data_IF_870755664219
#
_entry.id   IF_870755664219
#
_cell.length_a   1.000
_cell.length_b   1.000
_cell.length_c   1.000
_cell.angle_alpha   90.00
_cell.angle_beta   90.00
_cell.angle_gamma   90.00
#
_symmetry.space_group_name_H-M   'P 1'
#
loop_
_entity.id
_entity.type
_entity.pdbx_description
1 polymer ?
#
# COMPACT_ATOMS: atom_id res chain seq x y z
N UNK A 1 5.70 68.33 10.72
CA UNK A 1 4.71 67.54 10.37
C UNK A 1 4.06 66.96 11.14
N UNK A 2 2.40 67.01 11.20
CA UNK A 2 1.45 66.75 11.98
C UNK A 2 1.48 64.99 11.76
N UNK A 3 1.19 64.74 13.08
CA UNK A 3 0.97 63.71 13.73
C UNK A 3 -0.21 62.85 13.10
N UNK A 4 -0.22 61.65 12.27
CA UNK A 4 -1.73 60.99 11.46
C UNK A 4 -2.19 60.31 12.98
N UNK A 5 -3.38 60.54 13.37
CA UNK A 5 -4.52 60.23 14.84
C UNK A 5 -4.92 58.73 14.84
N UNK A 6 -4.44 57.98 14.14
CA UNK A 6 -5.32 56.89 13.99
C UNK A 6 -4.08 55.57 13.56
N UNK A 7 -3.04 55.47 13.85
CA UNK A 7 -1.96 54.24 14.34
C UNK A 7 -2.57 53.35 15.83
N UNK A 8 -3.00 52.40 16.08
CA UNK A 8 -3.27 51.86 17.12
C UNK A 8 -2.02 52.36 17.97
N UNK A 9 -1.93 53.36 19.05
CA UNK A 9 -0.76 53.39 19.52
C UNK A 9 0.42 52.10 20.23
N UNK A 10 1.05 51.68 19.27
CA UNK A 10 2.33 50.75 19.90
C UNK A 10 2.07 51.09 21.72
N UNK A 11 1.41 49.52 22.20
CA UNK A 11 0.93 49.51 23.42
C UNK A 11 2.48 49.51 24.44
N UNK A 12 3.62 49.26 24.59
CA UNK A 12 4.51 49.65 25.10
C UNK A 12 5.56 50.62 23.94
N UNK A 13 6.37 51.65 24.44
CA UNK A 13 6.95 52.48 23.92
C UNK A 13 8.54 51.62 23.45
N UNK A 14 9.24 52.27 23.15
CA UNK A 14 10.83 51.95 22.59
C UNK A 14 11.48 51.63 23.78
N UNK A 15 12.51 50.77 24.34
CA UNK A 15 13.55 50.59 24.98
C UNK A 15 14.19 52.21 25.18
N UNK A 16 14.49 52.49 24.03
CA UNK A 16 15.09 54.11 23.87
C UNK A 16 14.04 55.39 24.16
N UNK A 17 13.37 55.37 24.58
CA UNK A 17 12.28 56.14 25.09
C UNK A 17 12.24 56.02 26.50
N UNK A 18 12.35 55.23 27.42
CA UNK A 18 12.57 54.91 28.76
C UNK A 18 13.54 56.35 29.35
N UNK A 19 13.75 56.57 30.22
CA UNK A 19 14.30 57.94 30.71
C UNK A 19 15.71 57.47 31.77
N UNK A 20 16.95 57.54 30.89
CA UNK A 20 18.22 57.38 31.82
C UNK A 20 18.37 57.15 33.16
N UNK A 21 17.47 58.10 33.56
CA UNK A 21 17.83 58.80 35.31
C UNK A 21 16.62 59.51 35.67
N UNK A 22 16.65 59.27 36.86
CA UNK A 22 14.78 59.81 37.37
C UNK A 22 15.27 61.24 38.07
N UNK A 23 16.27 61.85 38.14
CA UNK A 23 16.12 62.89 38.91
C UNK A 23 15.90 64.03 38.74
N UNK A 24 15.01 64.36 37.56
CA UNK A 24 14.11 65.83 36.82
C UNK A 24 12.89 64.57 36.95
N UNK A 25 12.71 63.54 36.99
CA UNK A 25 11.00 63.08 36.63
C UNK A 25 10.35 63.40 37.99
N UNK A 26 8.69 63.93 37.62
CA UNK A 26 8.09 64.09 38.76
C UNK A 26 7.56 62.63 39.32
N UNK A 27 7.42 62.68 40.72
CA UNK A 27 6.97 61.40 41.38
C UNK A 27 5.92 60.44 40.70
N UNK A 28 4.70 61.34 39.79
CA UNK A 28 3.72 60.89 39.21
C UNK A 28 4.09 60.31 37.76
N UNK A 29 4.93 60.69 36.93
CA UNK A 29 5.25 60.36 35.81
C UNK A 29 6.57 58.98 36.08
N UNK A 30 7.26 59.16 36.99
CA UNK A 30 7.98 58.29 37.59
C UNK A 30 7.15 56.98 37.77
N UNK A 31 6.16 56.96 38.52
CA UNK A 31 5.09 55.89 39.11
C UNK A 31 4.61 55.31 37.22
N UNK A 32 4.03 56.35 36.64
CA UNK A 32 3.60 55.92 35.43
C UNK A 32 4.81 55.22 34.84
N UNK A 33 6.21 55.21 34.30
CA UNK A 33 7.04 54.89 33.53
C UNK A 33 7.08 53.24 34.07
N UNK A 34 7.77 53.66 35.36
CA UNK A 34 7.37 52.65 36.44
C UNK A 34 6.68 50.95 36.18
N UNK A 35 4.73 51.65 35.98
CA UNK A 35 4.03 50.37 35.67
C UNK A 35 4.33 49.73 34.06
N UNK A 36 4.85 51.09 33.30
CA UNK A 36 4.47 50.63 31.79
C UNK A 36 5.76 49.69 31.74
N UNK A 37 6.69 50.33 32.29
CA UNK A 37 8.01 48.94 32.73
C UNK A 37 7.43 47.95 32.68
N UNK A 38 6.65 47.69 33.80
CA UNK A 38 6.61 46.40 34.77
C UNK A 38 5.88 45.63 33.45
N UNK A 39 4.57 46.53 32.91
CA UNK A 39 3.62 45.53 31.57
C UNK A 39 4.46 45.38 30.92
N UNK A 40 5.51 46.30 30.40
CA UNK A 40 6.78 45.58 29.23
C UNK A 40 6.71 44.37 29.55
N UNK A 41 7.34 44.03 30.77
CA UNK A 41 8.44 43.01 30.75
C UNK A 41 7.48 42.19 31.06
N UNK A 42 5.87 41.68 32.11
CA UNK A 42 5.15 40.65 31.98
C UNK A 42 5.01 40.40 30.61
N UNK A 43 4.80 41.29 29.52
CA UNK A 43 4.79 40.89 28.05
C UNK A 43 5.55 39.97 27.61
N UNK A 44 6.66 40.49 27.65
CA UNK A 44 8.32 40.45 27.01
C UNK A 44 8.26 39.08 27.77
N UNK A 45 8.26 38.42 29.11
CA UNK A 45 8.25 36.78 29.50
C UNK A 45 7.04 36.39 28.86
N UNK A 46 6.16 36.81 28.81
CA UNK A 46 4.57 35.72 28.25
C UNK A 46 5.08 35.38 26.77
N UNK A 47 5.43 36.69 25.71
CA UNK A 47 5.67 36.28 24.55
C UNK A 47 6.93 35.37 24.92
N UNK A 48 8.08 35.34 25.13
CA UNK A 48 9.42 34.27 24.96
C UNK A 48 9.14 32.93 25.48
N UNK A 49 7.91 33.15 26.54
CA UNK A 49 7.21 31.64 26.90
C UNK A 49 6.75 30.72 25.97
N UNK A 50 5.76 31.79 25.71
CA UNK A 50 4.94 31.21 24.00
C UNK A 50 5.74 30.86 23.09
N UNK A 51 6.96 31.26 22.69
CA UNK A 51 7.92 31.30 21.82
C UNK A 51 8.59 29.81 21.98
N UNK A 52 8.99 29.54 22.95
CA UNK A 52 9.44 28.44 23.46
C UNK A 52 8.59 27.00 23.25
N UNK A 53 7.48 27.44 24.21
CA UNK A 53 6.20 25.99 23.28
C UNK A 53 5.96 25.93 22.51
N UNK A 54 5.95 27.06 21.40
CA UNK A 54 5.50 26.87 19.87
C UNK A 54 7.27 26.27 19.09
N UNK A 55 7.90 26.54 19.55
CA UNK A 55 9.31 25.97 18.91
C UNK A 55 9.23 24.62 19.67
N UNK A 56 8.70 24.21 20.79
CA UNK A 56 8.64 22.51 21.38
C UNK A 56 7.63 21.98 20.33
N UNK A 57 6.61 22.58 20.55
CA UNK A 57 5.94 21.84 19.27
C UNK A 57 6.04 21.80 18.21
N UNK A 58 7.02 22.36 17.64
CA UNK A 58 7.39 22.09 16.17
C UNK A 58 7.90 21.19 15.82
N UNK A 59 9.24 21.38 17.00
CA UNK A 59 10.21 20.10 17.13
C UNK A 59 9.50 18.70 17.74
N UNK A 60 8.35 18.81 18.21
CA UNK A 60 7.90 17.12 18.27
C UNK A 60 7.32 17.06 16.69
N UNK A 61 6.78 18.10 16.46
CA UNK A 61 6.06 17.63 15.03
C UNK A 61 6.88 17.32 13.66
N UNK A 62 8.08 17.83 13.73
CA UNK A 62 9.16 17.45 12.93
C UNK A 62 9.77 16.53 13.58
N UNK A 63 9.68 15.56 14.61
CA UNK A 63 10.18 14.69 15.08
C UNK A 63 9.11 13.29 14.12
N UNK A 64 7.70 13.71 14.78
CA UNK A 64 6.58 12.65 14.34
C UNK A 64 6.52 12.32 13.07
N UNK A 65 6.83 14.18 11.96
CA UNK A 65 6.86 13.58 10.28
C UNK A 65 8.78 12.79 9.94
N UNK A 66 9.02 13.16 10.66
CA UNK A 66 10.12 11.77 10.25
C UNK A 66 10.11 10.36 10.70
N UNK A 67 9.78 10.38 11.65
CA UNK A 67 9.01 8.97 11.78
C UNK A 67 8.40 8.47 10.89
N UNK A 68 7.39 8.92 10.42
CA UNK A 68 6.43 8.88 9.45
C UNK A 68 7.13 9.02 8.26
N UNK A 69 7.96 9.57 7.55
CA UNK A 69 8.74 9.18 6.19
C UNK A 69 9.27 7.96 6.78
N UNK A 70 10.04 7.91 7.47
CA UNK A 70 11.17 6.85 7.82
C UNK A 70 10.10 5.34 7.70
N UNK A 71 8.85 5.56 8.27
CA UNK A 71 8.06 4.58 7.96
C UNK A 71 7.28 4.35 6.70
N UNK A 72 7.29 5.42 5.88
CA UNK A 72 6.92 5.26 4.76
C UNK A 72 7.71 4.74 3.56
N UNK A 73 9.23 5.33 3.73
CA UNK A 73 9.79 4.25 3.09
C UNK A 73 10.35 2.88 3.13
N UNK A 74 10.45 2.92 4.31
CA UNK A 74 10.18 1.07 4.38
C UNK A 74 9.15 0.58 3.91
N UNK A 75 7.72 1.16 4.10
CA UNK A 75 6.79 0.25 2.97
C UNK A 75 7.02 0.13 1.81
N UNK A 76 7.61 1.19 1.10
CA UNK A 76 7.78 1.25 0.09
C UNK A 76 8.73 0.27 -0.64
N UNK A 77 9.46 0.09 0.39
CA UNK A 77 10.67 -0.86 0.21
C UNK A 77 10.45 -2.16 0.52
N UNK A 78 9.64 -2.91 0.99
CA UNK A 78 8.92 -4.05 1.31
C UNK A 78 7.88 -4.17 -0.06
N UNK A 79 7.17 -3.05 -0.36
CA UNK A 79 6.44 -2.89 -1.84
C UNK A 79 7.31 -3.20 -3.02
N UNK A 80 8.37 -2.65 -3.10
CA UNK A 80 9.45 -2.86 -4.23
C UNK A 80 10.11 -4.36 -4.27
N UNK A 81 10.26 -4.70 -2.99
CA UNK A 81 10.52 -6.76 -2.55
C UNK A 81 9.78 -7.25 -3.21
N UNK A 82 8.23 -6.88 -2.92
CA UNK A 82 6.78 -7.80 -3.44
C UNK A 82 6.77 -7.53 -5.01
N UNK A 83 7.06 -6.32 -5.64
CA UNK A 83 6.86 -6.52 -6.69
C UNK A 83 7.85 -7.18 -7.87
N UNK A 84 10.03 -7.23 -7.09
CA UNK A 84 10.17 -8.29 -7.90
C UNK A 84 10.26 -9.50 -7.78
N UNK A 85 9.45 -9.85 -6.70
CA UNK A 85 8.97 -11.44 -5.98
C UNK A 85 8.10 -11.63 -6.71
N UNK A 86 6.66 -10.82 -7.47
CA UNK A 86 5.75 -11.12 -8.21
C UNK A 86 6.08 -11.47 -9.94
N UNK A 87 6.88 -10.51 -10.16
CA UNK A 87 7.40 -10.62 -11.36
C UNK A 87 7.88 -11.75 -11.89
N UNK A 88 9.44 -12.27 -11.02
CA UNK A 88 9.81 -13.66 -10.76
C UNK A 88 9.05 -14.48 -10.60
N UNK A 89 8.36 -14.50 -9.87
CA UNK A 89 7.37 -15.62 -9.87
C UNK A 89 6.13 -15.44 -11.23
N UNK A 90 5.82 -14.88 -11.74
CA UNK A 90 4.99 -14.64 -12.95
C UNK A 90 5.94 -14.75 -13.94
N UNK A 91 6.94 -14.78 -14.14
CA UNK A 91 8.00 -15.38 -15.14
C UNK A 91 8.29 -17.00 -15.60
N UNK A 92 8.04 -17.38 -13.87
CA UNK A 92 8.76 -18.89 -13.63
C UNK A 92 7.23 -19.49 -14.29
N UNK A 93 6.28 -18.79 -13.85
CA UNK A 93 4.72 -19.62 -13.83
C UNK A 93 4.74 -19.38 -15.96
N UNK A 94 4.66 -18.78 -16.52
CA UNK A 94 5.12 -18.12 -17.70
C UNK A 94 5.69 -19.31 -18.37
N UNK A 95 6.85 -19.42 -17.86
CA UNK A 95 7.77 -20.51 -18.41
C UNK A 95 7.48 -22.23 -18.26
N UNK A 96 6.89 -22.12 -17.09
CA UNK A 96 6.51 -23.61 -17.02
C UNK A 96 5.52 -23.62 -18.05
N UNK A 97 4.54 -23.20 -18.17
CA UNK A 97 3.39 -23.20 -19.34
C UNK A 97 3.48 -22.86 -20.16
N UNK A 98 4.97 -22.25 -20.96
CA UNK A 98 5.31 -22.74 -22.27
C UNK A 98 5.64 -23.80 -22.16
N UNK A 99 7.00 -24.42 -21.37
CA UNK A 99 7.25 -26.09 -21.66
C UNK A 99 6.20 -26.52 -21.60
N UNK A 100 5.28 -26.96 -21.18
CA UNK A 100 3.80 -27.73 -20.95
C UNK A 100 2.51 -27.60 -21.71
N UNK A 101 2.63 -26.30 -22.95
CA UNK A 101 2.29 -26.42 -24.49
C UNK A 101 3.58 -26.58 -25.60
N UNK A 102 4.81 -26.82 -24.99
CA UNK A 102 5.69 -27.63 -25.88
C UNK A 102 5.83 -28.72 -25.56
N UNK A 103 5.78 -29.16 -24.78
CA UNK A 103 5.33 -30.84 -24.73
C UNK A 103 3.73 -31.30 -25.03
N UNK A 104 2.91 -30.46 -25.00
CA UNK A 104 1.65 -30.63 -25.27
C UNK A 104 1.39 -30.72 -26.99
N UNK A 105 2.65 -29.87 -27.53
CA UNK A 105 2.29 -29.72 -28.77
C UNK A 105 3.11 -30.74 -29.60
N UNK A 106 4.24 -31.14 -28.90
CA UNK A 106 4.98 -32.42 -29.25
C UNK A 106 4.06 -33.83 -29.44
N UNK A 107 3.32 -34.01 -28.51
CA UNK A 107 2.42 -35.08 -28.46
C UNK A 107 0.91 -35.03 -29.31
N UNK A 108 0.59 -34.25 -29.70
CA UNK A 108 0.00 -33.89 -30.97
C UNK A 108 0.45 -34.14 -32.10
N UNK A 109 1.60 -33.31 -32.42
CA UNK A 109 2.15 -33.62 -33.62
C UNK A 109 2.56 -35.04 -33.39
N UNK A 110 2.70 -35.88 -32.35
CA UNK A 110 3.22 -37.63 -32.57
C UNK A 110 2.37 -37.96 -32.96
N UNK A 111 0.87 -37.57 -32.33
CA UNK A 111 -0.67 -37.85 -32.58
C UNK A 111 -0.79 -38.02 -34.15
N UNK A 112 -0.89 -36.78 -34.61
CA UNK A 112 -1.17 -36.32 -36.28
C UNK A 112 -0.36 -37.58 -37.23
N UNK A 113 1.22 -37.53 -36.74
CA UNK A 113 2.08 -38.15 -37.47
C UNK A 113 1.52 -39.89 -37.53
N UNK A 114 1.42 -40.39 -36.47
CA UNK A 114 0.38 -41.60 -36.32
C UNK A 114 -0.80 -41.96 -36.96
N UNK A 115 -1.65 -40.60 -36.98
CA UNK A 115 -2.88 -40.23 -37.62
C UNK A 115 -2.74 -40.78 -38.99
N UNK A 116 -1.94 -39.96 -39.97
CA UNK A 116 -1.22 -39.45 -41.10
C UNK A 116 -0.61 -41.25 -41.78
N UNK A 117 -0.29 -41.80 -40.86
CA UNK A 117 0.31 -43.29 -40.98
C UNK A 117 -0.99 -43.83 -41.15
N UNK A 118 -1.84 -43.89 -40.82
CA UNK A 118 -3.32 -44.77 -40.67
C UNK A 118 -4.23 -43.87 -41.68
N UNK A 119 -4.41 -43.10 -42.02
CA UNK A 119 -5.28 -42.53 -42.79
C UNK A 119 -4.62 -42.91 -44.46
N UNK A 120 -3.13 -42.73 -44.60
CA UNK A 120 -2.42 -43.21 -46.10
C UNK A 120 -2.87 -44.47 -46.45
N UNK A 121 -3.02 -45.37 -45.47
CA UNK A 121 -4.03 -46.93 -45.64
C UNK A 121 -5.56 -46.52 -46.35
N UNK A 122 -5.91 -45.51 -46.19
CA UNK A 122 -7.39 -45.36 -46.77
C UNK A 122 -7.26 -45.10 -48.19
N UNK A 123 -5.88 -44.07 -48.30
CA UNK A 123 -5.62 -44.02 -49.93
C UNK A 123 -5.30 -44.75 -50.72
N UNK A 124 -4.45 -46.05 -50.18
CA UNK A 124 -3.55 -47.15 -50.85
C UNK A 124 -4.51 -48.14 -51.03
N UNK A 125 -5.82 -47.64 -51.07
CA UNK A 125 -6.50 -48.69 -51.25
C UNK A 125 -5.91 -49.45 -52.26
N UNK A 126 -5.39 -49.59 -53.55
CA UNK A 126 -5.30 -49.83 -54.58
C UNK A 126 -3.75 -50.82 -54.72
N UNK A 127 -2.43 -50.89 -53.56
CA UNK A 127 -2.22 -51.70 -53.17
C UNK A 127 -1.82 -53.30 -52.61
N UNK A 128 -2.01 -54.26 -53.14
CA UNK A 128 -2.24 -55.98 -53.06
C UNK A 128 -2.50 -56.37 -51.58
N UNK A 129 -0.61 -55.82 -50.69
CA UNK A 129 0.24 -56.05 -49.49
C UNK A 129 -0.69 -56.26 -48.35
N UNK A 130 -1.54 -55.35 -48.17
CA UNK A 130 -1.80 -54.26 -46.78
C UNK A 130 -2.30 -55.27 -45.79
N UNK A 131 -2.83 -56.44 -45.67
CA UNK A 131 -3.45 -56.94 -44.22
C UNK A 131 -2.70 -57.41 -43.54
N UNK A 132 -1.31 -57.66 -43.98
CA UNK A 132 -0.17 -58.31 -43.04
C UNK A 132 0.63 -57.28 -42.73
N UNK A 133 0.59 -56.11 -42.53
CA UNK A 133 0.81 -54.73 -41.60
C UNK A 133 -0.18 -54.09 -40.72
N UNK A 134 -1.37 -54.27 -41.27
CA UNK A 134 -2.47 -53.83 -40.50
C UNK A 134 -2.72 -53.87 -39.19
N UNK A 135 -2.61 -54.82 -38.63
CA UNK A 135 -2.70 -54.82 -36.73
C UNK A 135 -1.98 -54.26 -36.45
N UNK A 136 -0.75 -54.54 -36.91
CA UNK A 136 0.76 -54.00 -35.91
C UNK A 136 0.87 -52.04 -36.03
N UNK A 137 0.14 -51.68 -37.04
CA UNK A 137 0.42 -50.37 -36.83
C UNK A 137 -0.74 -49.57 -36.15
N UNK A 138 -2.49 -50.07 -36.21
CA UNK A 138 -3.30 -49.67 -35.38
C UNK A 138 -3.21 -50.19 -33.68
N UNK A 139 -2.47 -51.18 -33.65
CA UNK A 139 -1.27 -51.21 -32.14
C UNK A 139 -0.70 -50.18 -31.64
N UNK A 140 -0.10 -49.63 -32.60
CA UNK A 140 1.09 -48.54 -32.52
C UNK A 140 0.25 -47.21 -32.26
N UNK A 141 -1.06 -47.26 -32.85
CA UNK A 141 -2.20 -45.71 -32.88
C UNK A 141 -2.57 -46.06 -31.26
N UNK A 142 -3.28 -46.95 -31.27
CA UNK A 142 -3.53 -47.24 -29.95
C UNK A 142 -2.59 -47.57 -28.52
N UNK A 143 -1.19 -47.64 -28.60
CA UNK A 143 -0.20 -47.14 -27.83
C UNK A 143 -0.08 -46.38 -27.75
N UNK A 144 0.33 -45.45 -28.46
CA UNK A 144 0.11 -43.85 -28.33
C UNK A 144 -0.57 -43.04 -27.51
N UNK A 145 -1.96 -43.52 -28.28
CA UNK A 145 -3.31 -42.71 -27.53
C UNK A 145 -3.17 -43.43 -26.03
N UNK A 146 -3.18 -44.67 -26.11
CA UNK A 146 -2.42 -45.19 -24.40
C UNK A 146 -1.84 -44.52 -23.63
N UNK A 147 -0.43 -44.06 -24.37
CA UNK A 147 0.52 -43.42 -23.64
C UNK A 147 0.04 -41.89 -23.17
N UNK A 148 -0.43 -41.38 -24.16
CA UNK A 148 -1.10 -39.98 -23.56
C UNK A 148 -2.08 -40.12 -22.94
N UNK A 149 -3.10 -41.45 -22.65
CA UNK A 149 -3.77 -41.05 -21.85
C UNK A 149 -3.20 -41.65 -20.41
N UNK A 150 -2.24 -42.27 -20.11
CA UNK A 150 -1.52 -42.77 -18.89
C UNK A 150 -0.52 -41.60 -19.05
N UNK A 151 -0.09 -40.96 -19.62
CA UNK A 151 0.80 -39.51 -19.17
C UNK A 151 -0.20 -38.48 -18.57
N UNK A 152 -1.50 -38.10 -19.28
CA UNK A 152 -2.53 -37.37 -18.50
C UNK A 152 -2.98 -37.67 -17.21
N UNK A 153 -3.16 -38.64 -17.02
CA UNK A 153 -4.09 -39.92 -16.35
C UNK A 153 -2.36 -39.67 -14.72
N UNK A 154 -1.13 -39.30 -15.06
CA UNK A 154 -0.19 -39.33 -14.26
C UNK A 154 -0.15 -37.56 -13.66
N UNK A 155 -0.27 -37.25 -14.70
CA UNK A 155 0.01 -35.06 -14.09
C UNK A 155 -1.28 -35.34 -13.65
N UNK A 156 -2.69 -35.46 -13.69
CA UNK A 156 -3.64 -35.32 -12.73
C UNK A 156 -4.17 -36.76 -12.32
N UNK A 157 -3.39 -37.10 -11.23
CA UNK A 157 -4.25 -38.47 -10.29
C UNK A 157 -5.37 -37.26 -9.93
N UNK A 158 -6.42 -38.59 -9.65
CA UNK A 158 -7.74 -38.13 -9.10
C UNK A 158 -7.67 -37.66 -7.62
N UNK A 159 -7.33 -36.66 -7.95
CA UNK A 159 -7.64 -35.63 -6.33
C UNK A 159 -8.55 -36.41 -5.92
N UNK A 160 -8.24 -36.65 -4.57
CA UNK A 160 -9.11 -37.27 -3.72
C UNK A 160 -9.61 -36.11 -3.31
N UNK A 161 -11.12 -36.24 -3.02
CA UNK A 161 -11.96 -34.94 -3.29
C UNK A 161 -11.67 -34.33 -1.63
N UNK A 162 -10.78 -33.71 -1.25
CA UNK A 162 -10.89 -33.10 0.03
C UNK A 162 -11.89 -31.92 -0.33
N UNK A 163 -12.72 -32.03 0.68
CA UNK A 163 -13.77 -30.94 0.69
C UNK A 163 -13.15 -29.66 0.12
N UNK A 164 -13.00 -28.89 -1.03
CA UNK A 164 -13.10 -27.83 -1.28
C UNK A 164 -13.17 -26.69 0.17
N UNK A 165 -12.32 -26.25 0.65
CA UNK A 165 -12.48 -25.22 2.00
C UNK A 165 -12.92 -23.55 1.38
N UNK A 166 -13.84 -23.38 0.89
CA UNK A 166 -14.53 -22.72 0.53
C UNK A 166 -13.77 -21.48 0.86
N UNK A 167 -13.42 -20.53 0.60
CA UNK A 167 -12.73 -19.33 1.71
C UNK A 167 -13.89 -18.75 2.15
N UNK A 168 -14.14 -19.54 3.41
CA UNK A 168 -15.26 -18.50 4.29
C UNK A 168 -15.26 -16.83 4.12
N UNK A 169 -15.98 -16.09 3.81
CA UNK A 169 -16.05 -14.96 4.11
C UNK A 169 -15.96 -15.24 5.68
N UNK A 170 -15.17 -14.10 6.54
CA UNK A 170 -15.62 -13.85 7.69
C UNK A 170 -16.70 -13.77 8.37
N UNK A 171 -17.53 -14.32 8.67
CA UNK A 171 -18.79 -14.69 9.17
C UNK A 171 -18.77 -13.24 9.87
N UNK A 172 -19.90 -12.41 10.08
CA UNK A 172 -19.60 -11.39 11.15
C UNK A 172 -19.92 -11.56 12.44
N UNK A 173 -18.64 -12.35 13.19
CA UNK A 173 -18.77 -12.00 14.84
C UNK A 173 -17.13 -12.11 15.19
N UNK A 174 -17.10 -9.99 15.24
CA UNK A 174 -16.21 -9.85 16.14
C UNK A 174 -16.40 -7.97 16.00
N UNK A 175 -17.66 -7.50 16.41
CA UNK A 175 -17.99 -6.01 16.59
C UNK A 175 -17.03 -5.44 17.52
N UNK A 176 -16.23 -5.91 18.56
CA UNK A 176 -15.79 -5.42 19.22
C UNK A 176 -14.26 -4.91 19.27
N UNK A 177 -13.62 -6.75 18.65
CA UNK A 177 -11.97 -6.88 18.60
C UNK A 177 -11.52 -5.96 17.37
N UNK A 178 -12.30 -5.70 16.56
CA UNK A 178 -11.86 -5.28 15.08
C UNK A 178 -12.06 -3.62 15.11
N UNK A 179 -13.20 -3.19 15.85
CA UNK A 179 -12.99 -1.97 16.50
C UNK A 179 -12.28 -1.19 17.28
N UNK A 180 -11.48 -2.05 18.05
CA UNK A 180 -10.76 -1.70 18.93
C UNK A 180 -8.77 -1.65 18.23
N UNK A 181 -9.26 -2.70 17.14
CA UNK A 181 -8.11 -3.13 15.91
C UNK A 181 -7.91 -1.93 15.35
N UNK A 182 -8.83 -1.30 14.86
CA UNK A 182 -8.84 0.01 13.41
C UNK A 182 -10.00 0.87 13.72
N UNK A 183 -10.07 1.60 14.84
CA UNK A 183 -10.99 2.74 15.16
C UNK A 183 -11.18 3.84 14.36
N UNK A 184 -10.42 4.14 13.02
CA UNK A 184 -10.48 4.81 12.06
C UNK A 184 -11.56 4.29 11.22
N UNK A 185 -11.97 3.00 11.10
CA UNK A 185 -13.05 2.19 10.13
C UNK A 185 -14.30 2.32 10.49
N UNK A 186 -14.73 2.61 11.82
CA UNK A 186 -15.84 2.48 12.78
C UNK A 186 -16.29 4.31 12.76
N UNK A 187 -17.51 4.90 12.38
CA UNK A 187 -18.01 6.40 12.79
C UNK A 187 -18.66 5.94 14.23
N UNK A 188 -18.00 6.64 15.08
CA UNK A 188 -18.08 6.80 15.82
C UNK A 188 -19.65 7.11 16.14
N UNK A 189 -20.96 6.88 17.34
CA UNK A 189 -21.84 7.44 17.07
C UNK A 189 -22.15 8.92 17.89
N UNK A 190 -20.99 9.23 18.74
CA UNK A 190 -20.71 10.09 19.61
C UNK A 190 -20.21 11.22 18.64
N UNK A 191 -19.84 11.32 17.45
CA UNK A 191 -19.30 11.88 16.46
C UNK A 191 -20.63 12.85 15.62
N UNK A 192 -21.75 12.11 15.28
CA UNK A 192 -22.20 12.06 14.22
C UNK A 192 -23.28 13.66 14.52
N UNK A 193 -23.59 13.94 15.98
CA UNK A 193 -23.97 15.11 16.34
C UNK A 193 -23.87 16.27 17.33
N UNK A 194 -22.11 16.34 17.06
CA UNK A 194 -21.22 17.10 17.84
C UNK A 194 -21.87 18.40 16.56
N UNK A 195 -22.68 19.16 16.25
CA UNK A 195 -22.39 20.29 15.84
C UNK A 195 -21.77 21.29 16.52
N UNK A 196 -20.43 21.80 15.75
CA UNK A 196 -19.91 22.63 16.73
C UNK A 196 -20.77 24.26 17.02
N UNK A 197 -21.06 24.28 18.30
CA UNK A 197 -21.72 25.37 18.79
C UNK A 197 -20.90 26.81 18.89
N UNK A 198 -20.99 27.35 18.55
CA UNK A 198 -20.21 29.00 18.09
C UNK A 198 -20.06 29.90 16.62
N UNK A 199 -21.49 30.40 15.90
CA UNK A 199 -20.84 31.42 16.00
C UNK A 199 -21.37 31.95 17.21
#
# INVERSE_FOLDING_TARGET
>A
MPKNPEQPAARFRSAADFPKTIENVSSAEARQVYEEMRASLIFSNRSRAQLLRRNQEHKQSALTLKADVERLHGFINQLALEKHQLADNNQFIVSQLEQEMGKMSNHLNELTQVFDEVSDVQNESQTQWDFVTLPGRFFKFLRAVGAIVSWWKEENPPEEIKPASVPQLPTQASTEDDRKARPQMHTDPASVNRSLLGD
#
